data_IF_161365147296
#
_entry.id   IF_161365147296
#
_cell.length_a   1.000
_cell.length_b   1.000
_cell.length_c   1.000
_cell.angle_alpha   90.00
_cell.angle_beta   90.00
_cell.angle_gamma   90.00
#
_symmetry.space_group_name_H-M   'P 1'
#
loop_
_entity.id
_entity.type
_entity.pdbx_description
1 polymer ?
#
# COMPACT_ATOMS: atom_id res chain seq x y z
N UNK A 1 -3.35 -45.43 -27.97
CA UNK A 1 -4.32 -44.11 -28.27
C UNK A 1 -4.29 -43.95 -26.39
N UNK A 2 -5.13 -45.04 -25.98
CA UNK A 2 -5.31 -44.74 -24.89
C UNK A 2 -4.52 -44.49 -23.69
N UNK A 3 -2.88 -44.81 -23.83
CA UNK A 3 -1.94 -44.26 -22.62
C UNK A 3 -1.28 -42.81 -23.12
N UNK A 4 -0.98 -42.47 -24.36
CA UNK A 4 -0.87 -40.92 -24.98
C UNK A 4 -2.33 -39.60 -24.43
N UNK A 5 -3.42 -40.35 -24.32
CA UNK A 5 -4.46 -40.00 -23.89
C UNK A 5 -4.22 -39.47 -22.47
N UNK A 6 -4.21 -40.79 -21.58
CA UNK A 6 -3.69 -40.55 -20.07
C UNK A 6 -2.68 -39.76 -19.32
N UNK A 7 -1.57 -39.78 -20.36
CA UNK A 7 -0.56 -39.41 -20.32
C UNK A 7 -0.89 -37.10 -20.25
N UNK A 8 -1.60 -37.50 -21.32
CA UNK A 8 -1.85 -35.81 -21.44
C UNK A 8 -2.73 -35.09 -20.74
N UNK A 9 -3.59 -36.00 -20.43
CA UNK A 9 -4.68 -35.69 -19.06
C UNK A 9 -3.87 -35.50 -17.80
N UNK A 10 -3.01 -35.91 -17.67
CA UNK A 10 -2.49 -35.76 -16.15
C UNK A 10 -1.05 -34.50 -15.89
N UNK A 11 -0.67 -34.25 -17.54
CA UNK A 11 0.00 -33.28 -17.78
C UNK A 11 -0.98 -32.02 -17.48
N UNK A 12 -2.25 -32.00 -18.22
CA UNK A 12 -3.43 -30.70 -18.27
C UNK A 12 -3.51 -30.58 -16.54
N UNK A 13 -3.94 -31.91 -15.69
CA UNK A 13 -3.89 -31.45 -14.19
C UNK A 13 -2.73 -31.24 -13.54
N UNK A 14 -1.72 -31.43 -13.73
CA UNK A 14 -0.66 -30.64 -12.94
C UNK A 14 -0.36 -29.06 -13.31
N UNK A 15 -0.45 -28.65 -14.99
CA UNK A 15 -0.72 -27.60 -15.07
C UNK A 15 -1.52 -26.74 -14.73
N UNK A 16 -2.95 -27.45 -14.22
CA UNK A 16 -4.35 -26.17 -13.77
C UNK A 16 -3.73 -26.88 -12.40
N UNK A 17 -3.52 -27.19 -11.53
CA UNK A 17 -2.79 -27.32 -10.69
C UNK A 17 -1.92 -26.27 -10.00
N UNK A 18 -0.59 -26.07 -10.75
CA UNK A 18 0.10 -25.07 -10.73
C UNK A 18 -0.03 -23.98 -11.12
N UNK A 19 -1.13 -23.75 -12.53
CA UNK A 19 -1.44 -21.99 -11.76
C UNK A 19 -3.13 -22.25 -11.09
N UNK A 20 -3.66 -23.02 -10.91
CA UNK A 20 -4.28 -22.70 -9.31
C UNK A 20 -3.92 -21.93 -8.01
N UNK A 21 -3.01 -22.40 -7.78
CA UNK A 21 -2.10 -22.19 -6.84
C UNK A 21 -1.08 -20.97 -7.05
N UNK A 22 -0.61 -20.86 -7.85
CA UNK A 22 -0.41 -19.24 -8.53
C UNK A 22 -1.26 -18.19 -8.46
N UNK A 23 -2.99 -17.81 -8.75
CA UNK A 23 -3.84 -17.35 -8.67
C UNK A 23 -3.90 -17.51 -7.32
N UNK A 24 -4.60 -18.55 -6.56
CA UNK A 24 -4.02 -18.40 -5.43
C UNK A 24 -2.90 -17.61 -4.20
N UNK A 25 -1.77 -17.82 -4.31
CA UNK A 25 -1.05 -17.06 -3.69
C UNK A 25 -0.93 -15.92 -3.88
N UNK A 26 -0.99 -15.07 -5.76
CA UNK A 26 -1.38 -13.99 -6.24
C UNK A 26 -2.48 -12.94 -4.92
N UNK A 27 -4.02 -14.05 -5.25
CA UNK A 27 -4.99 -13.92 -4.24
C UNK A 27 -4.56 -13.47 -3.04
N UNK A 28 -4.12 -13.99 -2.66
CA UNK A 28 -3.56 -13.82 -1.01
C UNK A 28 -2.75 -12.59 -0.49
N UNK A 29 -1.74 -12.29 -1.29
CA UNK A 29 -0.94 -11.61 -1.41
C UNK A 29 -1.69 -10.01 -1.40
N UNK A 30 -2.46 -10.20 -2.75
CA UNK A 30 -2.98 -8.98 -2.61
C UNK A 30 -4.13 -8.45 -1.92
N UNK A 31 -4.94 -9.40 -1.19
CA UNK A 31 -5.53 -9.05 0.02
C UNK A 31 -4.70 -8.67 1.57
N UNK A 32 -3.49 -9.36 1.86
CA UNK A 32 -2.80 -9.18 2.85
C UNK A 32 -1.79 -7.21 2.72
N UNK A 33 -2.15 -7.17 1.37
CA UNK A 33 -1.35 -5.85 0.98
C UNK A 33 -2.26 -4.69 1.31
N UNK A 34 -3.48 -5.39 0.86
CA UNK A 34 -4.72 -4.29 1.64
C UNK A 34 -4.76 -3.84 3.00
N UNK A 35 -4.67 -5.06 3.82
CA UNK A 35 -4.79 -4.81 5.16
C UNK A 35 -3.55 -4.51 5.95
N UNK A 36 -2.49 -4.20 5.15
CA UNK A 36 -1.17 -3.17 5.47
C UNK A 36 -1.54 -1.62 5.26
N UNK A 37 -2.02 -1.60 4.39
CA UNK A 37 -2.53 -0.59 3.83
C UNK A 37 -3.42 0.13 5.07
N UNK A 38 -4.19 -0.14 5.29
CA UNK A 38 -5.22 0.03 6.53
C UNK A 38 -4.73 -0.28 8.02
N UNK A 39 -3.84 -0.82 8.23
CA UNK A 39 -3.16 -0.61 9.53
C UNK A 39 -1.82 0.75 9.55
N UNK A 40 -1.60 1.12 8.68
CA UNK A 40 -0.61 2.16 7.55
C UNK A 40 -1.47 3.58 8.03
N UNK A 41 -2.78 3.56 7.41
CA UNK A 41 -3.51 4.37 7.53
C UNK A 41 -4.08 4.57 8.94
N UNK A 42 -4.16 3.72 9.97
CA UNK A 42 -4.89 4.00 11.10
C UNK A 42 -3.84 4.35 12.10
N UNK A 43 -2.50 4.09 11.52
CA UNK A 43 -0.82 4.98 12.09
C UNK A 43 -1.00 6.35 11.14
N UNK A 44 -1.45 6.43 10.78
CA UNK A 44 -1.66 7.54 10.11
C UNK A 44 -2.74 9.17 10.16
N UNK A 45 -3.52 8.27 10.59
CA UNK A 45 -4.85 8.90 11.14
C UNK A 45 -5.43 8.36 12.68
N UNK A 46 -4.88 8.78 13.60
CA UNK A 46 -5.30 7.65 15.02
C UNK A 46 -6.77 8.77 15.04
N UNK A 47 -7.81 7.42 15.42
CA UNK A 47 -9.18 7.77 15.55
C UNK A 47 -8.95 8.43 16.95
N UNK A 48 -9.27 9.61 17.05
CA UNK A 48 -9.52 10.43 18.18
C UNK A 48 -11.04 10.36 18.68
N UNK A 49 -10.96 9.60 19.77
CA UNK A 49 -12.47 9.43 20.71
C UNK A 49 -12.66 10.87 20.29
N UNK A 50 -13.99 11.04 19.93
CA UNK A 50 -14.97 12.23 19.48
C UNK A 50 -15.26 12.92 20.54
N UNK A 51 -14.82 13.34 21.69
CA UNK A 51 -15.53 14.49 22.39
C UNK A 51 -15.66 15.94 21.63
N UNK A 52 -16.79 15.81 20.87
CA UNK A 52 -17.47 16.99 20.35
C UNK A 52 -17.35 17.97 21.01
N UNK A 53 -16.14 19.36 20.59
CA UNK A 53 -16.14 20.58 20.69
C UNK A 53 -16.38 21.54 19.27
N UNK A 54 -17.71 21.95 19.40
CA UNK A 54 -17.93 22.68 18.06
C UNK A 54 -17.10 23.90 18.67
N UNK A 55 -15.92 23.71 17.66
CA UNK A 55 -15.32 25.52 17.04
C UNK A 55 -15.94 25.98 16.06
N UNK A 56 -16.36 27.10 16.42
CA UNK A 56 -17.30 27.83 14.95
C UNK A 56 -16.23 27.62 13.67
N UNK A 57 -16.91 27.92 12.25
CA UNK A 57 -15.78 27.84 11.21
C UNK A 57 -15.28 29.47 11.44
N UNK A 58 -14.12 29.63 11.20
CA UNK A 58 -13.09 30.69 11.10
C UNK A 58 -12.63 30.35 9.45
N UNK A 59 -13.55 31.50 8.48
CA UNK A 59 -13.50 31.81 7.34
C UNK A 59 -12.34 32.40 7.15
N UNK A 60 -11.34 32.04 6.76
CA UNK A 60 -10.09 32.68 6.20
C UNK A 60 -8.76 32.22 5.98
N UNK A 61 -8.72 30.95 5.54
CA UNK A 61 -7.70 30.17 4.91
C UNK A 61 -8.17 28.79 4.27
N UNK A 62 -7.89 28.74 3.16
CA UNK A 62 -8.16 27.56 2.61
C UNK A 62 -7.13 26.29 2.16
N UNK A 63 -6.45 26.21 3.23
CA UNK A 63 -5.28 25.12 3.62
C UNK A 63 -6.34 24.20 4.42
N UNK A 64 -6.44 23.19 4.06
CA UNK A 64 -6.97 21.74 4.10
C UNK A 64 -5.73 21.63 5.50
N UNK A 65 -6.24 21.94 6.94
CA UNK A 65 -6.22 21.23 7.86
C UNK A 65 -6.58 20.20 8.10
N UNK A 66 -5.58 18.80 7.64
CA UNK A 66 -5.32 17.30 7.74
C UNK A 66 -4.95 17.29 9.75
N UNK A 67 -6.24 17.58 10.06
CA UNK A 67 -5.46 18.05 11.65
C UNK A 67 -5.17 16.90 12.24
N UNK A 68 -5.07 15.97 11.54
CA UNK A 68 -4.79 14.28 12.43
C UNK A 68 -4.10 13.71 11.80
N UNK A 69 -3.29 14.36 10.71
CA UNK A 69 -1.97 13.05 10.41
C UNK A 69 -0.74 13.08 10.89
N UNK A 70 -0.66 11.68 11.42
CA UNK A 70 0.38 11.44 12.53
C UNK A 70 1.66 11.44 11.56
N UNK A 71 2.78 12.44 11.01
CA UNK A 71 3.57 12.03 10.17
C UNK A 71 5.07 10.93 10.63
N UNK A 72 4.92 11.29 12.60
CA UNK A 72 5.83 11.22 13.06
C UNK A 72 5.94 9.91 13.37
N UNK A 73 4.50 9.01 13.36
CA UNK A 73 4.51 7.86 13.64
C UNK A 73 5.00 6.40 12.35
N UNK A 74 4.53 7.41 11.15
CA UNK A 74 5.02 7.07 10.11
C UNK A 74 6.52 6.92 9.81
N UNK A 75 7.29 7.81 10.40
CA UNK A 75 8.45 7.88 10.28
C UNK A 75 9.28 6.84 11.24
N UNK A 76 8.74 6.94 12.09
CA UNK A 76 9.03 5.79 13.12
C UNK A 76 8.87 4.13 12.62
N UNK A 77 7.81 4.21 11.81
CA UNK A 77 7.39 2.45 10.65
C UNK A 77 8.26 2.79 10.19
N UNK A 78 8.48 3.83 8.48
CA UNK A 78 9.46 3.52 8.28
C UNK A 78 10.14 4.96 7.48
N UNK A 79 11.71 5.28 7.97
CA UNK A 79 12.46 6.53 7.64
C UNK A 79 12.46 6.80 6.43
N UNK A 80 11.95 5.99 5.15
CA UNK A 80 12.05 6.13 3.60
C UNK A 80 10.15 6.98 3.54
N UNK A 81 9.63 7.07 4.74
CA UNK A 81 8.06 7.62 4.41
C UNK A 81 8.57 9.16 4.25
N UNK A 82 8.18 10.18 2.95
CA UNK A 82 7.89 11.08 2.87
C UNK A 82 6.67 12.10 2.50
N UNK A 83 5.58 11.33 2.70
CA UNK A 83 4.02 12.01 2.69
C UNK A 83 2.79 10.95 2.77
N UNK A 84 1.79 11.59 2.39
CA UNK A 84 0.91 10.85 2.23
C UNK A 84 -0.03 11.07 1.03
N UNK A 85 -0.72 10.40 0.51
CA UNK A 85 -1.65 10.52 -0.99
C UNK A 85 -2.71 10.60 -0.77
N UNK A 86 -3.73 11.48 -0.80
CA UNK A 86 -5.02 11.23 -0.15
C UNK A 86 -5.56 12.19 -1.56
N UNK A 87 -6.83 11.61 -2.31
CA UNK A 87 -7.73 11.93 -3.35
C UNK A 87 -9.41 12.06 -2.80
N UNK A 88 -9.68 13.26 -2.86
CA UNK A 88 -11.17 13.30 -1.91
C UNK A 88 -12.01 12.39 -3.20
N UNK A 89 -12.76 12.00 -2.24
CA UNK A 89 -14.13 11.12 -3.16
C UNK A 89 -13.65 9.50 -4.03
N UNK A 90 -12.15 9.54 -3.58
CA UNK A 90 -11.93 8.46 -4.37
C UNK A 90 -11.54 7.13 -2.91
N UNK A 91 -11.29 5.75 -3.12
CA UNK A 91 -10.45 5.23 -2.40
C UNK A 91 -8.80 5.36 -2.30
N UNK A 92 -8.33 6.40 -2.72
CA UNK A 92 -7.14 6.93 -3.28
C UNK A 92 -6.61 7.36 -1.57
N UNK A 93 -5.82 6.13 -0.69
CA UNK A 93 -5.04 6.56 0.75
C UNK A 93 -3.83 5.89 0.78
N UNK A 94 -2.56 6.62 0.20
CA UNK A 94 -1.57 5.57 0.57
C UNK A 94 -0.58 6.20 1.22
N UNK A 95 0.63 6.15 1.97
CA UNK A 95 1.77 6.69 1.59
C UNK A 95 2.66 6.55 0.98
N UNK A 96 3.27 7.65 0.60
CA UNK A 96 4.49 7.63 -0.25
C UNK A 96 6.04 7.42 0.30
N UNK A 97 6.60 6.99 0.09
CA UNK A 97 8.08 6.28 0.26
C UNK A 97 8.91 6.87 -0.91
N UNK A 98 10.35 7.11 -0.25
CA UNK A 98 11.68 7.19 -1.65
C UNK A 98 12.85 6.53 -1.10
N UNK A 99 13.14 5.46 -1.63
CA UNK A 99 14.10 4.61 -1.08
C UNK A 99 15.35 5.23 -1.86
N UNK A 100 16.41 4.17 -1.79
CA UNK A 100 17.77 4.26 -2.36
C UNK A 100 17.46 4.46 -3.49
N UNK A 101 16.83 3.42 -4.07
CA UNK A 101 16.87 3.09 -5.80
C UNK A 101 15.19 3.25 -5.86
N UNK A 102 15.23 3.10 -7.44
CA UNK A 102 13.92 2.74 -7.83
C UNK A 102 13.36 1.03 -7.79
N UNK A 103 14.07 0.51 -7.48
CA UNK A 103 13.45 -1.39 -7.47
C UNK A 103 12.75 -2.09 -5.88
N UNK A 104 13.44 -1.32 -5.18
CA UNK A 104 12.97 -2.20 -3.76
C UNK A 104 11.56 -2.10 -3.62
N UNK A 105 10.98 -0.50 -3.74
CA UNK A 105 9.22 -0.61 -3.68
C UNK A 105 8.39 -1.18 -4.28
N UNK A 106 9.13 -1.93 -5.88
CA UNK A 106 8.26 -1.83 -6.88
C UNK A 106 7.82 -3.54 -6.07
N UNK A 107 8.47 -4.31 -4.97
CA UNK A 107 8.16 -5.66 -4.83
C UNK A 107 8.38 -5.55 -3.50
N UNK A 108 8.22 -4.35 -2.43
CA UNK A 108 8.21 -3.99 -1.66
C UNK A 108 6.58 -3.35 -0.85
N UNK A 109 6.16 -3.77 0.40
CA UNK A 109 5.48 -2.84 1.11
C UNK A 109 5.76 -1.86 1.89
N UNK A 110 5.22 -1.23 2.47
CA UNK A 110 5.50 -0.36 3.58
C UNK A 110 6.31 -0.11 4.54
N UNK A 111 6.15 -1.87 4.92
CA UNK A 111 6.40 -2.06 6.12
C UNK A 111 7.93 -2.78 5.77
N UNK A 112 8.33 -2.73 4.08
CA UNK A 112 9.41 -3.34 3.52
C UNK A 112 9.65 -5.25 3.31
N UNK A 113 7.96 -5.60 3.77
CA UNK A 113 7.86 -7.12 3.57
C UNK A 113 7.89 -7.48 2.27
N UNK A 114 7.71 -8.20 1.38
CA UNK A 114 7.88 -8.67 0.01
C UNK A 114 6.64 -8.72 0.03
N UNK A 115 5.95 -7.95 -1.43
CA UNK A 115 4.83 -7.82 -1.63
C UNK A 115 4.95 -7.45 -3.53
N UNK A 116 3.87 -7.96 -3.89
CA UNK A 116 3.86 -8.21 -5.57
C UNK A 116 3.29 -7.36 -5.66
N UNK A 117 2.60 -6.04 -5.23
CA UNK A 117 2.02 -4.51 -6.02
C UNK A 117 2.69 -4.09 -5.32
N UNK A 118 3.60 -3.83 -4.37
CA UNK A 118 4.61 -2.80 -4.04
C UNK A 118 4.08 -1.88 -3.19
N UNK A 119 4.91 -0.59 -2.87
CA UNK A 119 4.59 0.45 -2.76
C UNK A 119 4.04 1.83 -3.75
N UNK A 120 3.31 2.73 -3.05
CA UNK A 120 3.48 3.90 -4.23
C UNK A 120 5.09 4.74 -3.55
N UNK A 121 6.06 4.98 -4.60
CA UNK A 121 7.54 5.41 -4.16
C UNK A 121 7.45 6.49 -5.61
N UNK A 122 8.39 7.41 -4.61
CA UNK A 122 8.94 8.77 -5.87
C UNK A 122 10.20 8.48 -6.26
N UNK A 123 10.58 8.80 -7.10
CA UNK A 123 11.83 8.42 -8.01
C UNK A 123 12.92 8.65 -6.99
N UNK A 124 14.12 7.78 -7.34
CA UNK A 124 14.81 8.05 -5.88
C UNK A 124 16.02 9.38 -6.77
N UNK A 125 15.94 9.78 -7.43
CA UNK A 125 16.34 10.60 -8.78
C UNK A 125 15.89 12.53 -7.94
N UNK A 126 14.95 12.27 -7.34
CA UNK A 126 13.88 13.96 -7.24
C UNK A 126 14.30 14.00 -5.74
N UNK A 127 14.63 15.63 -6.05
CA UNK A 127 15.21 16.23 -4.51
C UNK A 127 14.14 16.63 -4.18
N UNK A 128 13.45 16.42 -2.67
CA UNK A 128 12.01 16.85 -2.26
C UNK A 128 11.92 18.15 -1.58
N UNK A 129 13.66 18.05 -1.69
CA UNK A 129 13.89 19.49 -0.75
C UNK A 129 14.08 20.41 -1.56
N UNK A 130 14.64 20.37 -2.94
CA UNK A 130 15.15 21.39 -3.81
C UNK A 130 13.41 22.60 -4.14
N UNK A 131 13.70 24.12 -3.36
CA UNK A 131 12.76 24.55 -4.06
C UNK A 131 13.13 25.98 -4.49
#
# INVERSE_FOLDING_TARGET
>A
MRKIENMMLTVFLVVSLICGKFLLDYWQDSYDNRQNYRQVEEIAFPEKDTQEEETEPNEDNPTTEIDDFDYQSLLDENADCIGWLKIDGTDISYPVVQGEDNEFYLHHDFQKNYAICGTLMLDCRNDIDAR
#
